data_IF_046551579757
#
_entry.id   IF_046551579757
#
_cell.length_a   1.000
_cell.length_b   1.000
_cell.length_c   1.000
_cell.angle_alpha   90.00
_cell.angle_beta   90.00
_cell.angle_gamma   90.00
#
_symmetry.space_group_name_H-M   'P 1'
#
loop_
_entity.id
_entity.type
_entity.pdbx_description
1 polymer ?
#
# COMPACT_ATOMS: atom_id res chain seq x y z
N UNK A 1 14.09 -1.95 -34.41
CA UNK A 1 14.50 -0.50 -32.76
C UNK A 1 12.93 -1.10 -31.91
N UNK A 2 13.56 -0.99 -31.14
CA UNK A 2 12.57 -1.29 -29.61
C UNK A 2 11.78 0.04 -29.33
N UNK A 3 11.09 0.36 -29.08
CA UNK A 3 10.17 1.88 -28.91
C UNK A 3 10.57 2.25 -27.70
N UNK A 4 10.88 3.43 -27.37
CA UNK A 4 11.05 3.57 -26.10
C UNK A 4 10.04 4.58 -25.61
N UNK A 5 9.77 3.86 -24.46
CA UNK A 5 8.34 4.18 -23.52
C UNK A 5 8.58 4.41 -22.28
N UNK A 6 8.62 6.00 -21.92
CA UNK A 6 9.11 6.78 -20.89
C UNK A 6 8.33 6.24 -19.50
N UNK A 7 8.93 5.84 -18.65
CA UNK A 7 8.36 5.27 -16.92
C UNK A 7 7.13 4.16 -17.54
N UNK A 8 7.84 3.40 -18.89
CA UNK A 8 7.51 1.98 -18.86
C UNK A 8 5.78 1.78 -18.90
N UNK A 9 5.61 2.93 -19.36
CA UNK A 9 3.73 3.18 -19.20
C UNK A 9 2.99 2.43 -20.20
N UNK A 10 2.54 0.99 -20.00
CA UNK A 10 1.13 0.31 -20.99
C UNK A 10 1.79 -0.64 -21.60
N UNK A 11 3.70 -0.50 -20.85
CA UNK A 11 4.60 -1.86 -21.16
C UNK A 11 4.30 -3.28 -20.18
N UNK A 12 3.59 -4.07 -20.71
CA UNK A 12 3.28 -5.08 -19.77
C UNK A 12 5.25 -6.51 -19.79
N UNK A 13 5.48 -6.17 -18.73
CA UNK A 13 6.85 -6.49 -17.90
C UNK A 13 6.75 -8.04 -17.29
N UNK A 14 5.13 -8.59 -16.98
CA UNK A 14 4.77 -9.56 -16.29
C UNK A 14 3.81 -10.34 -16.70
N UNK A 15 3.83 -11.87 -16.79
CA UNK A 15 2.41 -12.43 -16.45
C UNK A 15 2.08 -12.67 -15.41
N UNK A 16 0.67 -12.54 -14.53
CA UNK A 16 0.45 -12.90 -13.11
C UNK A 16 -1.23 -13.71 -13.11
N UNK A 17 -1.18 -14.38 -11.89
CA UNK A 17 -2.24 -15.24 -11.47
C UNK A 17 -2.69 -14.68 -10.30
N UNK A 18 -1.92 -13.05 -9.99
CA UNK A 18 -2.15 -12.57 -8.25
C UNK A 18 -3.21 -11.88 -8.30
N UNK A 19 -3.66 -10.72 -9.15
CA UNK A 19 -4.43 -10.04 -9.49
C UNK A 19 -4.98 -9.36 -10.63
N UNK A 20 -5.94 -9.43 -10.32
CA UNK A 20 -6.96 -8.52 -12.32
C UNK A 20 -7.50 -7.19 -11.65
N UNK A 21 -6.83 -6.16 -12.01
CA UNK A 21 -7.46 -4.88 -11.89
C UNK A 21 -8.67 -4.34 -13.13
N UNK A 22 -9.78 -4.89 -13.20
CA UNK A 22 -10.46 -4.65 -14.25
C UNK A 22 -10.70 -3.25 -14.45
N UNK A 23 -10.58 -2.55 -15.56
CA UNK A 23 -10.24 -1.20 -16.10
C UNK A 23 -11.68 -0.95 -16.72
N UNK A 24 -11.93 -1.40 -17.43
CA UNK A 24 -13.40 -1.27 -17.99
C UNK A 24 -14.57 -1.51 -17.17
N UNK A 25 -14.66 -2.54 -16.48
CA UNK A 25 -16.19 -2.47 -15.13
C UNK A 25 -15.84 -2.70 -13.90
N UNK A 26 -14.67 -1.97 -13.67
CA UNK A 26 -14.83 -1.24 -12.45
C UNK A 26 -14.69 -2.48 -10.92
N UNK A 27 -14.18 -3.81 -11.40
CA UNK A 27 -13.56 -4.68 -10.31
C UNK A 27 -12.05 -5.04 -9.99
N UNK A 28 -11.85 -5.48 -9.20
CA UNK A 28 -10.49 -5.84 -8.54
C UNK A 28 -10.75 -7.41 -8.06
N UNK A 29 -9.99 -8.34 -8.83
CA UNK A 29 -10.02 -10.04 -8.24
C UNK A 29 -8.97 -10.17 -7.53
N UNK A 30 -9.03 -10.84 -6.72
CA UNK A 30 -7.37 -11.40 -6.18
C UNK A 30 -7.72 -12.85 -6.42
N UNK A 31 -6.73 -13.32 -7.23
CA UNK A 31 -7.17 -15.06 -7.89
C UNK A 31 -8.51 -15.41 -8.10
N UNK A 32 -9.08 -14.52 -9.14
CA UNK A 32 -10.14 -14.63 -9.59
C UNK A 32 -11.06 -13.98 -8.47
N UNK A 33 -11.22 -14.07 -7.02
CA UNK A 33 -12.14 -13.70 -6.61
C UNK A 33 -12.60 -11.76 -6.23
N UNK A 34 -13.49 -11.74 -6.72
CA UNK A 34 -14.07 -10.24 -6.45
C UNK A 34 -13.43 -9.52 -4.77
N UNK A 35 -13.01 -8.42 -4.77
CA UNK A 35 -13.02 -7.64 -3.07
C UNK A 35 -14.00 -7.71 -2.63
N UNK A 36 -15.19 -7.02 -3.64
CA UNK A 36 -16.96 -7.07 -2.83
C UNK A 36 -17.04 -8.00 -2.06
N UNK A 37 -16.21 -9.84 -2.30
CA UNK A 37 -16.48 -10.41 -1.68
C UNK A 37 -15.72 -10.81 -0.31
N UNK A 38 -14.47 -10.36 -0.41
CA UNK A 38 -13.57 -10.22 0.29
C UNK A 38 -14.08 -9.33 1.84
N UNK A 39 -14.23 -8.13 1.16
CA UNK A 39 -13.86 -6.79 2.30
C UNK A 39 -14.96 -7.16 3.50
N UNK A 40 -15.31 -7.51 4.62
CA UNK A 40 -15.85 -7.74 5.34
C UNK A 40 -16.38 -9.03 5.68
N UNK A 41 -15.59 -10.05 5.34
CA UNK A 41 -16.49 -11.02 4.95
C UNK A 41 -15.26 -12.24 5.42
N UNK A 42 -14.24 -12.05 5.03
CA UNK A 42 -12.76 -12.31 4.72
C UNK A 42 -11.86 -11.64 6.03
N UNK A 43 -10.71 -12.12 6.92
CA UNK A 43 -9.97 -11.88 7.50
C UNK A 43 -8.63 -11.73 6.79
N UNK A 44 -7.65 -10.25 6.86
CA UNK A 44 -6.75 -9.89 5.98
C UNK A 44 -5.49 -11.23 5.78
N UNK A 45 -5.72 -11.59 7.45
CA UNK A 45 -4.76 -12.59 7.18
C UNK A 45 -5.15 -13.85 6.47
N UNK A 46 -6.41 -14.34 6.38
CA UNK A 46 -7.19 -15.40 5.29
C UNK A 46 -6.72 -14.56 3.82
N UNK A 47 -6.89 -13.32 3.00
CA UNK A 47 -6.87 -12.91 2.22
C UNK A 47 -5.21 -12.67 2.52
N UNK A 48 -4.50 -12.65 2.75
CA UNK A 48 -2.78 -12.52 2.50
C UNK A 48 -2.48 -14.29 2.21
N UNK A 49 -3.48 -15.07 2.85
CA UNK A 49 -3.71 -16.62 2.15
C UNK A 49 -3.66 -16.96 0.67
N UNK A 50 -5.21 -16.38 0.65
CA UNK A 50 -5.67 -16.62 -0.82
C UNK A 50 -4.05 -15.56 -1.82
N UNK A 51 -3.64 -14.56 -1.31
CA UNK A 51 -3.27 -13.80 -2.53
C UNK A 51 -1.63 -14.78 -3.10
N UNK A 52 -1.24 -15.44 -1.83
CA UNK A 52 0.36 -15.77 -1.53
C UNK A 52 0.14 -18.07 -1.67
N UNK A 53 -0.94 -18.35 -1.18
CA UNK A 53 -1.08 -19.48 -1.38
C UNK A 53 -1.71 -20.20 -2.45
N UNK A 54 -2.84 -19.16 -2.73
CA UNK A 54 -4.30 -19.56 -3.59
C UNK A 54 -4.96 -20.24 -2.43
N UNK A 55 -5.16 -20.14 -1.23
CA UNK A 55 -6.48 -20.45 -0.89
C UNK A 55 -6.36 -20.05 0.56
N UNK A 56 -7.62 -19.82 1.54
CA UNK A 56 -8.35 -19.70 2.30
C UNK A 56 -7.56 -19.98 3.56
N UNK A 57 -6.91 -19.99 4.39
CA UNK A 57 -6.07 -19.98 5.48
C UNK A 57 -5.16 -19.05 5.96
N UNK A 58 -4.84 -19.41 7.35
CA UNK A 58 -4.54 -17.90 8.05
C UNK A 58 -2.97 -17.33 7.86
N UNK A 59 -2.50 -18.04 6.57
CA UNK A 59 -1.10 -17.17 5.51
C UNK A 59 -0.25 -16.84 6.68
N UNK A 60 -0.07 -15.84 7.97
CA UNK A 60 0.37 -15.17 8.30
C UNK A 60 0.58 -15.92 10.02
N UNK A 61 1.95 -16.56 10.31
CA UNK A 61 1.99 -16.16 11.70
C UNK A 61 2.02 -15.38 12.68
N UNK A 62 2.07 -15.67 14.15
CA UNK A 62 2.25 -14.66 14.85
C UNK A 62 3.35 -14.25 14.48
N UNK A 63 3.56 -12.67 14.81
CA UNK A 63 4.79 -11.96 14.84
C UNK A 63 5.95 -12.38 16.08
N UNK A 64 7.08 -12.60 15.67
CA UNK A 64 8.14 -12.87 16.54
C UNK A 64 8.15 -11.79 17.93
N UNK A 65 8.37 -11.72 18.93
CA UNK A 65 8.15 -10.89 20.14
C UNK A 65 9.16 -9.80 20.15
N UNK A 66 10.27 -9.30 18.86
CA UNK A 66 11.16 -8.96 18.51
C UNK A 66 10.99 -7.40 18.63
N UNK A 67 11.54 -6.51 19.46
CA UNK A 67 11.87 -4.91 19.38
C UNK A 67 12.01 -4.78 18.63
N UNK A 68 11.81 -3.14 17.63
CA UNK A 68 12.23 -2.77 16.66
C UNK A 68 13.21 -2.12 17.14
N UNK A 69 14.55 -2.31 16.03
CA UNK A 69 15.86 -1.85 16.39
C UNK A 69 16.46 -0.77 16.07
N UNK A 70 15.31 0.43 15.92
CA UNK A 70 15.54 1.85 14.64
C UNK A 70 14.48 2.76 15.76
N UNK A 71 14.73 3.53 15.99
CA UNK A 71 13.64 4.59 16.90
C UNK A 71 14.31 6.56 16.02
N UNK A 72 13.84 6.44 15.00
CA UNK A 72 14.31 7.63 14.22
C UNK A 72 12.94 8.77 14.48
N UNK A 73 12.15 7.99 14.90
CA UNK A 73 10.79 8.97 14.86
C UNK A 73 10.08 9.21 13.35
N UNK A 74 10.75 8.85 12.73
CA UNK A 74 9.91 8.26 11.01
C UNK A 74 9.64 6.70 10.89
N UNK A 75 8.12 6.59 10.98
CA UNK A 75 7.53 4.94 11.07
C UNK A 75 8.08 4.32 9.74
N UNK A 76 8.39 4.95 8.59
CA UNK A 76 8.91 3.94 6.83
C UNK A 76 10.26 4.15 7.23
N UNK A 77 11.36 4.85 8.10
CA UNK A 77 12.91 4.24 8.08
C UNK A 77 13.24 3.87 9.07
N UNK A 78 12.28 3.64 10.31
CA UNK A 78 12.40 2.26 10.69
C UNK A 78 11.94 1.14 11.02
N UNK A 79 10.58 1.21 9.86
CA UNK A 79 10.32 -0.26 9.26
C UNK A 79 11.14 -0.86 8.34
N UNK A 80 11.79 0.01 7.29
CA UNK A 80 12.24 -0.46 6.18
C UNK A 80 13.66 -0.46 6.56
N UNK A 81 14.50 0.01 7.68
CA UNK A 81 15.71 -0.37 8.32
C UNK A 81 15.71 -1.54 9.23
N UNK A 82 14.57 -1.87 10.11
CA UNK A 82 14.43 -3.21 10.64
C UNK A 82 14.08 -4.46 9.69
N UNK A 83 13.11 -4.51 8.45
CA UNK A 83 12.87 -5.18 7.98
C UNK A 83 14.06 -5.87 7.57
N UNK A 84 15.13 -4.97 6.73
CA UNK A 84 16.36 -5.14 6.31
C UNK A 84 17.60 -5.63 7.03
N UNK A 85 17.24 -5.66 8.65
CA UNK A 85 18.27 -6.30 9.21
C UNK A 85 17.74 -7.74 9.58
N UNK A 86 16.48 -7.87 9.26
CA UNK A 86 16.26 -9.54 9.80
C UNK A 86 16.88 -10.53 8.83
N UNK A 87 17.10 -9.97 7.71
CA UNK A 87 18.62 -10.95 6.61
C UNK A 87 19.28 -11.82 7.72
N UNK A 88 20.75 -10.81 8.39
CA UNK A 88 21.66 -11.57 8.94
C UNK A 88 21.29 -11.93 10.66
N UNK A 89 19.89 -11.00 11.22
CA UNK A 89 19.50 -11.88 12.53
C UNK A 89 18.86 -13.11 12.37
N UNK A 90 17.91 -13.37 10.88
CA UNK A 90 17.81 -14.56 10.78
C UNK A 90 18.43 -15.65 9.81
N UNK A 91 19.92 -15.10 9.70
CA UNK A 91 20.31 -15.93 8.40
C UNK A 91 19.68 -16.07 7.06
N UNK A 92 18.81 -15.48 6.47
CA UNK A 92 17.90 -15.68 5.21
C UNK A 92 19.28 -15.72 3.96
N UNK A 93 18.94 -16.79 3.31
CA UNK A 93 19.45 -17.36 2.40
C UNK A 93 19.07 -16.00 1.01
N UNK A 94 20.02 -15.88 0.11
CA UNK A 94 19.34 -15.93 -1.19
C UNK A 94 18.09 -16.71 -1.62
N UNK A 95 17.02 -15.82 -2.39
CA UNK A 95 15.97 -16.51 -2.87
C UNK A 95 16.34 -17.52 -4.17
N UNK A 96 17.38 -17.51 -4.81
CA UNK A 96 18.11 -18.42 -5.11
C UNK A 96 18.60 -19.41 -4.92
N UNK A 97 19.05 -19.69 -3.12
CA UNK A 97 19.33 -21.01 -3.07
C UNK A 97 18.33 -21.36 -2.09
N UNK A 98 17.80 -21.08 -1.96
CA UNK A 98 16.15 -21.79 -1.32
C UNK A 98 15.05 -22.37 -2.37
N UNK A 99 14.10 -23.23 -1.51
CA UNK A 99 13.33 -23.49 -2.41
C UNK A 99 12.00 -22.29 -2.16
N UNK A 100 10.97 -23.04 -2.74
CA UNK A 100 9.19 -22.38 -2.83
C UNK A 100 9.01 -22.46 -1.40
N UNK A 101 9.32 -23.15 -0.50
CA UNK A 101 8.01 -23.54 0.86
C UNK A 101 9.04 -22.65 1.58
N UNK A 102 10.65 -22.54 1.76
CA UNK A 102 11.20 -22.09 2.52
C UNK A 102 10.64 -20.21 2.33
N UNK A 103 10.95 -19.81 1.01
CA UNK A 103 10.96 -18.47 0.79
C UNK A 103 9.43 -18.28 1.32
N UNK A 104 8.21 -18.89 0.60
CA UNK A 104 6.69 -18.67 1.21
C UNK A 104 7.09 -18.39 2.90
N UNK A 105 7.45 -19.63 3.75
CA UNK A 105 7.94 -19.01 5.27
C UNK A 105 8.43 -17.48 5.22
N UNK A 106 9.74 -17.94 5.05
CA UNK A 106 10.51 -16.74 5.29
C UNK A 106 9.82 -15.10 4.81
N UNK A 107 8.74 -14.99 3.37
CA UNK A 107 7.78 -14.42 3.37
C UNK A 107 6.62 -14.00 4.64
N UNK A 108 6.38 -15.30 4.94
CA UNK A 108 4.85 -15.21 5.76
C UNK A 108 5.70 -14.14 7.29
N UNK A 109 6.97 -14.76 7.67
CA UNK A 109 7.50 -14.19 8.82
C UNK A 109 8.12 -13.17 8.64
N UNK A 110 8.56 -11.87 7.24
CA UNK A 110 8.99 -11.10 7.50
C UNK A 110 7.50 -9.91 7.19
N UNK A 111 6.82 -10.55 6.54
CA UNK A 111 5.89 -9.38 6.60
C UNK A 111 5.00 -9.43 7.83
N UNK A 112 4.57 -10.45 8.75
CA UNK A 112 4.42 -10.14 9.89
C UNK A 112 5.02 -9.84 10.94
N UNK A 113 6.76 -9.67 10.76
CA UNK A 113 7.11 -8.42 11.08
C UNK A 113 6.96 -6.91 10.86
N UNK A 114 6.66 -6.44 9.63
CA UNK A 114 6.37 -5.28 9.10
C UNK A 114 5.27 -4.67 9.74
N UNK A 115 4.34 -5.54 9.91
CA UNK A 115 3.06 -5.22 10.98
C UNK A 115 3.50 -4.79 12.28
N UNK A 116 4.30 -5.73 12.89
CA UNK A 116 4.68 -5.47 14.15
C UNK A 116 5.52 -4.24 14.46
N UNK A 117 6.64 -3.73 13.86
CA UNK A 117 7.42 -3.22 13.55
C UNK A 117 6.25 -1.20 13.61
N UNK A 118 5.75 -1.68 12.42
CA UNK A 118 4.85 -0.64 11.85
C UNK A 118 4.15 0.05 14.15
N UNK A 119 3.50 -1.12 14.30
CA UNK A 119 2.38 -0.95 15.29
C UNK A 119 3.98 -0.34 16.54
N UNK A 120 4.91 -1.32 17.11
CA UNK A 120 5.55 -0.64 17.57
C UNK A 120 6.18 1.10 17.60
N UNK A 121 6.96 1.44 16.73
CA UNK A 121 7.55 2.83 15.88
C UNK A 121 6.02 3.80 15.98
N UNK A 122 4.93 3.50 15.57
CA UNK A 122 3.66 4.11 15.74
C UNK A 122 3.35 4.17 17.39
N UNK A 123 3.78 3.13 18.25
CA UNK A 123 3.30 3.45 19.67
C UNK A 123 4.46 4.43 20.55
N UNK A 124 5.83 4.07 19.49
CA UNK A 124 6.49 5.37 19.97
C UNK A 124 7.43 4.42 21.58
N UNK A 125 8.60 5.41 22.12
CA UNK A 125 9.35 5.49 23.03
C UNK A 125 8.53 5.63 24.11
N UNK A 126 7.75 6.93 23.95
CA UNK A 126 6.82 7.42 25.32
C UNK A 126 5.94 6.54 25.71
N UNK A 127 5.31 5.26 25.39
CA UNK A 127 4.32 4.81 25.93
C UNK A 127 5.35 2.82 26.29
N UNK A 128 5.22 2.25 27.30
CA UNK A 128 5.87 0.44 27.29
C UNK A 128 4.78 -0.12 26.47
N UNK A 129 5.83 -1.31 26.06
CA UNK A 129 5.28 -1.83 25.24
C UNK A 129 4.21 -3.18 25.64
N UNK A 130 3.13 -3.24 24.64
CA UNK A 130 1.90 -4.11 25.50
C UNK A 130 2.91 -5.36 25.69
N UNK A 131 2.66 -6.13 26.89
CA UNK A 131 3.03 -7.68 26.79
C UNK A 131 2.37 -8.56 25.98
N UNK A 132 3.30 -9.50 25.31
CA UNK A 132 2.96 -10.25 24.30
C UNK A 132 1.73 -11.03 24.75
N UNK A 133 1.57 -11.40 26.13
CA UNK A 133 0.54 -12.25 26.51
C UNK A 133 -0.88 -11.88 26.23
N UNK A 134 -0.76 -10.21 26.21
CA UNK A 134 -1.75 -9.05 26.08
C UNK A 134 -2.29 -9.28 24.21
N UNK A 135 -1.47 -9.47 23.68
CA UNK A 135 -1.33 -9.49 21.70
C UNK A 135 -1.82 -10.79 21.61
N UNK A 136 -1.29 -11.84 22.18
CA UNK A 136 -1.63 -13.01 22.25
C UNK A 136 -3.32 -13.71 22.50
N UNK A 137 -4.32 -12.76 23.02
CA UNK A 137 -5.73 -12.91 22.91
C UNK A 137 -6.13 -12.82 21.81
N UNK A 138 -5.55 -12.08 20.89
CA UNK A 138 -6.27 -12.01 19.88
C UNK A 138 -6.05 -12.52 18.73
N UNK A 139 -7.65 -13.10 18.34
CA UNK A 139 -7.56 -13.89 17.06
C UNK A 139 -7.06 -13.52 15.51
N UNK A 140 -7.12 -12.29 15.04
CA UNK A 140 -6.71 -11.96 14.17
C UNK A 140 -5.34 -11.30 14.05
N UNK A 141 -5.10 -11.18 12.87
CA UNK A 141 -3.34 -10.73 12.39
C UNK A 141 -3.84 -9.03 12.78
N UNK A 142 -4.76 -8.22 12.31
CA UNK A 142 -5.24 -6.99 12.15
C UNK A 142 -5.03 -6.33 14.07
N UNK A 143 -6.42 -7.46 14.51
CA UNK A 143 -6.29 -7.49 16.00
C UNK A 143 -5.09 -6.87 16.63
N UNK A 144 -4.17 -8.35 16.46
CA UNK A 144 -2.72 -8.43 16.81
C UNK A 144 -1.96 -6.79 17.04
N UNK A 145 -2.20 -6.26 15.91
CA UNK A 145 -1.44 -5.43 15.26
C UNK A 145 -1.70 -4.09 15.95
N UNK A 146 -3.09 -3.57 16.07
CA UNK A 146 -4.46 -2.73 16.77
C UNK A 146 -3.65 -2.84 18.16
N UNK A 147 -3.67 -4.16 19.02
CA UNK A 147 -2.76 -4.30 20.34
C UNK A 147 -1.60 -4.01 20.46
N UNK A 148 -0.90 -4.18 19.36
CA UNK A 148 0.21 -4.18 19.79
C UNK A 148 0.33 -2.46 19.75
N UNK A 149 -0.29 -1.95 18.84
CA UNK A 149 -0.18 -0.39 18.94
C UNK A 149 -0.42 0.27 20.02
N UNK A 150 -1.88 0.32 20.43
CA UNK A 150 -3.25 0.88 21.28
C UNK A 150 -3.08 0.32 22.55
N UNK A 151 -3.00 -0.92 22.56
CA UNK A 151 -3.38 -2.01 24.07
C UNK A 151 -5.31 -2.42 23.69
N UNK A 152 -5.72 -1.80 23.95
CA UNK A 152 -7.25 -2.35 23.74
C UNK A 152 -7.83 -1.08 22.72
N UNK A 153 -7.80 -1.86 21.33
CA UNK A 153 -8.34 -1.17 20.91
C UNK A 153 -9.99 -1.15 20.59
N UNK A 154 -10.90 -0.29 20.25
CA UNK A 154 -12.67 -0.24 19.70
C UNK A 154 -12.39 -1.72 18.50
N UNK A 155 -13.67 -2.78 18.90
CA UNK A 155 -13.38 -3.80 17.92
C UNK A 155 -13.98 -3.34 16.34
N UNK A 156 -14.62 -2.06 16.66
CA UNK A 156 -15.04 -1.31 15.36
C UNK A 156 -13.86 -0.63 14.24
N UNK A 157 -12.59 -0.17 14.97
CA UNK A 157 -11.65 0.06 15.11
C UNK A 157 -10.88 -0.79 13.96
N UNK A 158 -11.07 -1.99 14.95
CA UNK A 158 -10.30 -3.45 14.59
C UNK A 158 -11.20 -3.58 12.79
N UNK A 159 -12.33 -3.87 12.79
CA UNK A 159 -13.07 -3.86 11.61
C UNK A 159 -12.49 -2.66 10.22
N UNK A 160 -12.58 -1.54 10.57
CA UNK A 160 -12.20 -0.23 9.74
C UNK A 160 -10.84 -0.83 8.95
N UNK A 161 -9.81 -1.10 10.05
CA UNK A 161 -8.46 -1.17 9.93
C UNK A 161 -8.61 -2.87 8.85
N UNK A 162 -9.06 -3.58 8.79
CA UNK A 162 -8.95 -4.99 8.14
C UNK A 162 -9.70 -4.71 7.09
N UNK A 163 -10.83 -3.97 7.00
CA UNK A 163 -11.53 -3.74 5.19
C UNK A 163 -10.54 -2.64 4.54
N UNK A 164 -9.74 -1.73 5.53
CA UNK A 164 -8.60 -1.14 4.62
C UNK A 164 -7.81 -2.21 4.04
N UNK A 165 -7.33 -3.14 4.62
CA UNK A 165 -5.48 -3.65 4.34
C UNK A 165 -6.50 -4.72 3.55
N UNK A 166 -7.54 -5.14 3.68
CA UNK A 166 -8.15 -6.32 2.37
C UNK A 166 -8.17 -5.41 1.40
N UNK A 167 -8.88 -3.93 0.90
CA UNK A 167 -9.08 -3.38 0.13
C UNK A 167 -7.98 -3.04 -0.54
N UNK A 168 -6.35 -2.59 0.05
CA UNK A 168 -5.25 -2.67 -0.80
C UNK A 168 -4.07 -3.42 -0.32
N UNK A 169 -4.50 -4.65 -0.06
CA UNK A 169 -3.42 -5.85 -0.23
C UNK A 169 -3.02 -6.21 -1.43
N UNK A 170 -3.34 -5.61 -2.65
CA UNK A 170 -2.77 -5.97 -3.92
C UNK A 170 -3.68 -4.79 -5.17
N UNK A 171 -3.48 -4.59 -6.17
CA UNK A 171 -3.39 -3.83 -7.00
C UNK A 171 -3.05 -3.63 -8.14
N UNK A 172 -2.24 -5.09 -8.98
CA UNK A 172 -1.35 -5.49 -10.40
C UNK A 172 -0.23 -4.68 -9.96
N UNK A 173 0.59 -4.73 -11.08
CA UNK A 173 1.62 -3.49 -11.13
C UNK A 173 2.40 -2.12 -10.97
N UNK A 174 2.18 -1.81 -9.94
CA UNK A 174 2.45 -0.54 -9.66
C UNK A 174 4.24 -0.19 -9.02
N UNK A 175 4.65 0.59 -8.77
CA UNK A 175 6.66 1.38 -8.48
C UNK A 175 6.18 0.28 -7.57
N UNK A 176 5.89 0.24 -6.39
CA UNK A 176 6.32 -0.98 -4.90
C UNK A 176 6.48 -2.02 -5.39
N UNK A 177 5.51 -2.99 -6.18
CA UNK A 177 5.41 -4.40 -6.45
C UNK A 177 6.69 -4.64 -7.44
N UNK A 178 6.59 -3.78 -8.71
CA UNK A 178 7.78 -3.11 -9.51
C UNK A 178 8.72 -3.44 -9.06
N UNK A 179 9.10 -2.69 -7.64
CA UNK A 179 10.43 -2.95 -7.11
C UNK A 179 10.90 -4.07 -6.68
N UNK A 180 9.50 -4.66 -5.76
CA UNK A 180 10.18 -5.71 -4.69
C UNK A 180 10.63 -6.96 -6.07
N UNK A 181 9.18 -6.75 -7.03
CA UNK A 181 10.20 -7.83 -8.47
C UNK A 181 11.39 -8.28 -8.75
N UNK A 182 11.88 -6.84 -9.05
CA UNK A 182 13.11 -6.28 -9.67
C UNK A 182 14.30 -6.92 -8.39
N UNK A 183 14.32 -6.65 -7.06
CA UNK A 183 14.96 -6.92 -6.28
C UNK A 183 14.44 -8.47 -5.96
N UNK A 184 13.97 -9.40 -6.64
CA UNK A 184 13.22 -10.80 -6.02
C UNK A 184 14.08 -11.22 -7.51
N UNK A 185 14.15 -10.66 -8.12
CA UNK A 185 14.64 -11.15 -9.85
C UNK A 185 16.20 -11.37 -9.89
N UNK A 186 16.97 -10.74 -8.96
CA UNK A 186 18.31 -10.82 -8.67
C UNK A 186 18.65 -11.89 -7.74
N UNK A 187 17.49 -12.93 -7.36
CA UNK A 187 18.13 -13.77 -6.60
C UNK A 187 17.96 -13.32 -5.08
N UNK A 188 18.09 -11.96 -4.44
CA UNK A 188 18.65 -11.24 -2.90
C UNK A 188 17.06 -11.53 -1.76
N UNK A 189 17.25 -11.95 -0.83
CA UNK A 189 16.67 -12.29 -0.07
C UNK A 189 14.99 -11.58 0.06
N UNK A 190 14.37 -12.33 1.14
CA UNK A 190 13.18 -11.71 0.82
C UNK A 190 13.26 -10.69 1.81
N UNK A 191 13.89 -10.02 2.75
CA UNK A 191 14.07 -9.12 3.53
C UNK A 191 14.51 -7.85 2.71
N UNK A 192 15.30 -7.74 1.82
CA UNK A 192 15.81 -6.92 0.84
C UNK A 192 14.41 -6.80 -0.02
N UNK A 193 13.93 -7.42 -0.65
CA UNK A 193 12.87 -7.25 -1.12
C UNK A 193 11.29 -6.52 -0.87
N UNK A 194 11.26 -6.68 -0.07
CA UNK A 194 10.22 -5.83 0.92
C UNK A 194 10.46 -4.65 2.22
N UNK A 195 12.01 -4.77 2.29
CA UNK A 195 12.31 -3.09 2.41
C UNK A 195 12.51 -2.88 1.39
N UNK A 196 12.98 -2.82 -0.04
CA UNK A 196 13.33 -2.25 -0.85
C UNK A 196 11.31 -1.85 -1.55
N UNK A 197 10.49 -2.61 -1.43
CA UNK A 197 9.28 -2.24 -1.79
C UNK A 197 8.70 -1.17 -0.84
N UNK A 198 9.17 -1.09 0.88
CA UNK A 198 8.26 0.35 1.52
C UNK A 198 9.08 1.28 1.54
N UNK A 199 10.31 1.19 0.84
CA UNK A 199 11.36 2.48 0.16
C UNK A 199 10.33 3.19 -1.05
N UNK A 200 10.29 2.17 -1.86
CA UNK A 200 8.99 2.39 -3.39
C UNK A 200 7.96 2.82 -2.39
N UNK A 201 7.43 2.33 -1.47
CA UNK A 201 6.19 2.91 -1.00
C UNK A 201 5.69 4.56 -0.53
N UNK A 202 6.83 4.97 -0.07
CA UNK A 202 6.84 6.46 0.71
C UNK A 202 6.91 7.19 -0.43
N UNK A 203 7.36 7.19 -1.72
CA UNK A 203 7.22 7.95 -2.16
C UNK A 203 5.73 8.75 -2.62
N UNK A 204 6.03 10.10 -2.59
CA UNK A 204 4.96 11.17 -2.88
C UNK A 204 4.11 10.86 -4.31
N UNK A 205 4.82 10.50 -4.90
CA UNK A 205 3.52 9.59 -6.59
C UNK A 205 2.79 8.81 -5.98
N UNK A 206 3.03 7.78 -4.92
CA UNK A 206 2.38 6.36 -4.98
C UNK A 206 1.76 6.34 -3.60
N UNK A 207 1.92 6.87 -2.16
CA UNK A 207 1.43 6.53 -1.19
C UNK A 207 1.10 7.25 -0.72
N UNK A 208 1.26 8.78 -0.69
CA UNK A 208 1.32 10.25 -0.31
C UNK A 208 -0.26 11.05 0.08
N UNK A 209 -1.07 10.46 -0.58
CA UNK A 209 -2.52 11.10 -1.20
C UNK A 209 -3.40 11.11 0.00
N UNK A 210 -3.88 10.05 0.60
CA UNK A 210 -5.37 10.12 1.64
C UNK A 210 -5.22 11.39 3.12
N UNK A 211 -4.30 11.46 3.08
CA UNK A 211 -4.13 12.67 4.38
C UNK A 211 -4.41 13.82 3.67
N UNK A 212 -4.97 14.20 2.37
CA UNK A 212 -4.76 15.65 1.98
C UNK A 212 -6.68 15.78 1.56
N UNK A 213 -7.27 14.46 1.95
CA UNK A 213 -8.90 14.71 1.89
C UNK A 213 -9.46 14.73 2.94
N UNK A 214 -9.02 14.85 4.25
CA UNK A 214 -9.26 15.10 5.63
C UNK A 214 -9.41 16.45 5.55
N UNK A 215 -8.39 16.97 4.84
CA UNK A 215 -8.30 18.80 4.85
C UNK A 215 -9.27 19.02 4.40
N UNK A 216 -10.48 18.75 3.35
CA UNK A 216 -11.33 18.94 2.45
C UNK A 216 -12.41 18.96 3.52
N UNK A 217 -12.16 17.32 4.22
CA UNK A 217 -13.81 17.30 5.28
C UNK A 217 -13.52 18.48 6.22
N UNK A 218 -12.51 18.84 6.84
CA UNK A 218 -12.50 19.67 7.94
C UNK A 218 -12.95 20.89 7.88
N UNK A 219 -12.53 21.36 6.32
CA UNK A 219 -13.07 22.90 6.18
C UNK A 219 -14.29 22.58 5.77
N UNK A 220 -14.86 21.86 5.21
CA UNK A 220 -16.87 21.51 5.16
C UNK A 220 -17.24 21.54 6.78
N UNK A 221 -16.81 20.65 7.35
CA UNK A 221 -17.26 20.50 8.51
C UNK A 221 -17.33 22.03 9.20
N UNK A 222 -16.58 23.00 9.24
CA UNK A 222 -16.62 23.94 9.41
C UNK A 222 -17.55 25.45 8.91
N UNK A 223 -17.32 25.18 7.45
CA UNK A 223 -18.20 26.05 6.54
C UNK A 223 -20.14 24.92 6.54
N UNK A 224 -20.02 23.93 6.32
CA UNK A 224 -21.01 23.33 6.35
C UNK A 224 -21.90 23.34 4.79
N UNK A 225 -21.33 23.92 3.66
CA UNK A 225 -21.62 23.63 2.23
C UNK A 225 -20.19 23.32 1.48
N UNK A 226 -20.99 21.84 1.08
CA UNK A 226 -19.78 21.12 0.52
C UNK A 226 -19.87 21.98 -0.88
N UNK A 227 -20.81 21.82 -1.63
CA UNK A 227 -21.26 22.14 -3.18
C UNK A 227 -20.17 23.85 -3.03
N UNK A 228 -20.35 24.59 -2.15
CA UNK A 228 -19.95 26.13 -2.58
C UNK A 228 -18.13 25.77 -2.45
N UNK A 229 -17.62 24.70 -1.18
CA UNK A 229 -16.37 24.13 -1.47
C UNK A 229 -16.02 24.02 -2.16
N UNK A 230 -16.56 22.78 -3.17
CA UNK A 230 -16.00 22.35 -4.31
C UNK A 230 -15.67 23.40 -5.61
N UNK A 231 -16.65 24.59 -5.92
CA UNK A 231 -17.25 25.28 -6.50
C UNK A 231 -15.75 26.52 -6.35
N UNK A 232 -15.73 26.66 -5.38
CA UNK A 232 -14.22 27.52 -4.86
C UNK A 232 -13.13 26.99 -4.93
N UNK A 233 -12.93 25.87 -4.65
CA UNK A 233 -11.51 25.62 -5.18
C UNK A 233 -11.16 24.65 -6.29
N UNK A 234 -12.06 24.66 -7.18
CA UNK A 234 -12.01 24.43 -8.93
C UNK A 234 -11.78 25.43 -9.24
N UNK A 235 -12.49 27.12 -8.74
CA UNK A 235 -12.39 28.21 -9.40
C UNK A 235 -10.71 28.52 -9.64
N UNK A 236 -10.35 28.25 -8.53
CA UNK A 236 -8.52 28.55 -8.18
C UNK A 236 -7.53 27.83 -8.55
N UNK A 237 -8.15 26.73 -9.20
CA UNK A 237 -7.54 25.81 -10.10
C UNK A 237 -7.28 25.02 -9.34
N UNK A 238 -7.47 24.44 -8.10
CA UNK A 238 -7.14 23.14 -7.06
C UNK A 238 -7.30 21.99 -7.64
N UNK A 239 -6.51 21.09 -6.83
CA UNK A 239 -7.29 20.03 -7.51
C UNK A 239 -7.84 18.67 -6.21
N UNK A 240 -8.93 18.45 -6.34
CA UNK A 240 -10.14 17.37 -5.83
C UNK A 240 -9.03 16.27 -5.55
N UNK A 241 -8.08 16.07 -3.96
CA UNK A 241 -8.39 14.94 -3.88
C UNK A 241 -9.42 13.46 -3.42
N UNK A 242 -8.77 12.60 -4.17
CA UNK A 242 -9.85 11.55 -3.84
C UNK A 242 -10.55 11.43 -5.50
N UNK A 243 -10.34 12.07 -6.43
CA UNK A 243 -11.17 11.71 -7.35
C UNK A 243 -10.25 11.31 -8.67
N UNK A 244 -10.66 10.78 -9.71
CA UNK A 244 -9.58 10.34 -11.06
C UNK A 244 -9.06 8.73 -10.46
N UNK A 245 -8.66 8.23 -11.77
CA UNK A 245 -7.54 6.96 -11.41
C UNK A 245 -7.57 6.81 -12.57
N UNK A 246 -5.36 6.25 -12.47
CA UNK A 246 -4.83 5.83 -13.84
C UNK A 246 -5.23 4.90 -14.90
N UNK A 247 -5.87 3.63 -13.90
CA UNK A 247 -6.48 2.55 -13.99
C UNK A 247 -7.78 2.11 -14.50
N UNK A 248 -8.27 2.96 -13.10
CA UNK A 248 -9.93 2.90 -14.01
C UNK A 248 -10.81 3.55 -14.74
N UNK A 249 -11.62 3.88 -15.46
CA UNK A 249 -12.01 3.78 -16.25
C UNK A 249 -13.74 4.44 -15.69
N UNK A 250 -13.77 3.56 -14.76
CA UNK A 250 -15.77 3.18 -13.74
C UNK A 250 -15.17 4.06 -12.27
N UNK A 251 -15.63 4.01 -11.51
CA UNK A 251 -15.53 4.23 -9.85
C UNK A 251 -14.35 3.23 -9.63
N UNK A 252 -13.63 3.53 -8.40
CA UNK A 252 -12.38 2.74 -8.28
C UNK A 252 -13.56 1.80 -7.03
N UNK A 253 -12.97 0.09 -7.13
CA UNK A 253 -14.18 -0.94 -6.59
C UNK A 253 -13.50 -0.58 -5.13
N UNK A 254 -12.06 -0.48 -4.79
CA UNK A 254 -11.80 0.04 -3.21
C UNK A 254 -12.94 0.96 -2.43
N UNK A 255 -13.01 1.91 -3.43
CA UNK A 255 -13.41 3.38 -2.63
C UNK A 255 -15.09 2.81 -2.62
N UNK A 256 -15.49 1.93 -3.52
CA UNK A 256 -16.74 1.28 -3.20
C UNK A 256 -17.19 0.31 -1.77
N UNK A 257 -16.15 -0.48 -1.46
CA UNK A 257 -16.54 -1.48 -0.27
C UNK A 257 -15.96 -0.19 0.93
N UNK A 258 -14.85 0.87 0.70
CA UNK A 258 -14.73 1.48 1.94
C UNK A 258 -15.96 2.61 2.53
N UNK A 259 -16.38 3.00 1.19
CA UNK A 259 -17.87 3.77 1.39
C UNK A 259 -18.91 2.54 2.57
N UNK A 260 -19.62 1.59 1.77
CA UNK A 260 -20.46 0.74 2.74
C UNK A 260 -19.59 0.24 4.38
N UNK A 261 -18.64 0.53 4.31
CA UNK A 261 -17.30 -0.15 5.45
C UNK A 261 -17.78 0.75 6.09
N UNK A 262 -17.83 2.43 5.36
CA UNK A 262 -17.77 3.03 6.65
C UNK A 262 -18.93 2.97 7.41
N UNK A 263 -19.82 3.21 6.07
CA UNK A 263 -21.52 3.79 6.63
C UNK A 263 -21.90 2.99 7.60
N UNK A 264 -21.68 1.02 7.31
CA UNK A 264 -21.89 0.36 8.36
C UNK A 264 -21.65 0.39 9.53
N UNK A 265 -20.33 0.89 9.49
CA UNK A 265 -19.57 0.87 11.00
C UNK A 265 -19.92 2.24 12.05
N UNK A 266 -20.91 2.94 11.29
CA UNK A 266 -21.65 4.32 11.49
C UNK A 266 -20.23 5.43 11.63
N UNK A 267 -19.22 5.74 10.73
CA UNK A 267 -18.50 6.85 10.42
C UNK A 267 -18.64 7.79 10.60
N UNK A 268 -18.30 9.21 11.93
CA UNK A 268 -19.15 10.00 12.30
C UNK A 268 -18.90 11.19 11.08
N UNK A 269 -18.01 11.23 10.11
CA UNK A 269 -17.88 11.91 8.98
C UNK A 269 -18.28 11.79 8.01
N UNK A 270 -19.53 10.41 7.91
CA UNK A 270 -19.67 9.73 6.93
C UNK A 270 -20.37 10.55 5.64
N UNK A 271 -21.62 11.23 6.18
CA UNK A 271 -22.68 12.13 5.67
C UNK A 271 -21.75 13.64 5.15
N UNK A 272 -20.62 14.03 5.60
CA UNK A 272 -20.11 15.50 4.90
C UNK A 272 -19.32 14.61 3.77
N UNK A 273 -18.68 13.37 4.15
CA UNK A 273 -17.76 12.45 3.28
C UNK A 273 -18.98 12.41 1.92
N UNK A 274 -20.08 11.95 2.13
CA UNK A 274 -20.85 11.54 1.07
C UNK A 274 -21.67 12.82 0.22
N UNK A 275 -21.78 14.04 0.92
CA UNK A 275 -21.93 15.10 0.73
C UNK A 275 -21.01 16.41 -0.30
N UNK A 276 -19.72 15.88 0.05
CA UNK A 276 -18.28 16.11 -0.64
C UNK A 276 -18.24 15.58 -2.02
N UNK A 277 -18.14 13.89 -2.01
CA UNK A 277 -18.15 13.09 -2.74
C UNK A 277 -19.29 13.51 -3.98
N UNK A 278 -20.33 13.61 -3.60
CA UNK A 278 -21.77 14.12 -4.43
C UNK A 278 -21.45 15.28 -5.37
N UNK A 279 -20.62 16.24 -4.40
CA UNK A 279 -20.84 18.13 -4.82
C UNK A 279 -19.73 18.08 -5.88
N UNK A 280 -18.71 16.90 -5.47
CA UNK A 280 -17.82 16.87 -6.32
C UNK A 280 -17.91 16.67 -7.69
N UNK A 281 -17.98 14.98 -7.91
CA UNK A 281 -18.62 14.54 -9.19
C UNK A 281 -19.46 14.98 -10.05
N UNK A 282 -20.65 15.74 -9.41
CA UNK A 282 -21.24 16.92 -10.39
C UNK A 282 -20.60 17.78 -10.69
N UNK A 283 -19.83 18.71 -10.12
CA UNK A 283 -19.31 19.81 -10.56
C UNK A 283 -17.97 19.32 -11.53
N UNK A 284 -17.42 18.49 -11.44
CA UNK A 284 -16.26 17.84 -11.91
C UNK A 284 -16.65 17.33 -13.50
N UNK A 285 -17.69 16.48 -13.32
CA UNK A 285 -18.80 16.29 -14.49
C UNK A 285 -18.91 17.45 -15.38
N UNK A 286 -19.25 18.42 -14.80
CA UNK A 286 -20.20 19.79 -15.61
C UNK A 286 -18.95 20.34 -16.11
N UNK A 287 -17.71 20.22 -15.60
CA UNK A 287 -16.53 20.75 -15.98
C UNK A 287 -15.78 20.21 -17.34
N UNK A 288 -15.64 19.26 -16.83
CA UNK A 288 -15.22 18.45 -17.68
C UNK A 288 -15.72 16.79 -17.99
N UNK A 289 -17.11 17.19 -18.89
CA UNK A 289 -17.82 16.04 -19.03
C UNK A 289 -17.39 14.81 -20.44
N UNK A 290 -16.14 15.38 -21.05
CA UNK A 290 -15.10 14.55 -21.96
C UNK A 290 -14.10 13.60 -20.69
N UNK A 291 -14.80 13.54 -19.39
CA UNK A 291 -13.62 12.80 -18.84
C UNK A 291 -13.83 12.02 -17.46
N UNK A 292 -13.99 10.62 -17.31
CA UNK A 292 -14.46 10.72 -16.17
C UNK A 292 -13.46 10.44 -14.92
N UNK A 293 -13.63 11.12 -14.20
CA UNK A 293 -13.59 11.47 -12.88
C UNK A 293 -14.07 11.08 -11.74
N UNK A 294 -13.93 9.80 -11.53
CA UNK A 294 -14.91 8.75 -10.09
C UNK A 294 -14.11 9.08 -9.11
N UNK A 295 -14.78 8.51 -7.93
CA UNK A 295 -14.20 8.64 -6.96
C UNK A 295 -13.07 7.49 -6.82
N UNK A 296 -11.87 8.01 -6.32
CA UNK A 296 -10.68 6.85 -5.92
C UNK A 296 -10.62 6.07 -4.88
N UNK A 297 -9.70 5.35 -4.38
CA UNK A 297 -9.57 4.43 -3.14
C UNK A 297 -8.97 5.33 -2.12
N UNK A 298 -8.32 6.85 -2.47
CA UNK A 298 -8.28 7.45 -1.13
C UNK A 298 -9.05 7.87 -0.57
N UNK A 299 -10.45 8.65 -1.25
CA UNK A 299 -11.09 9.45 -0.24
C UNK A 299 -11.76 8.40 0.60
N UNK A 300 -12.47 7.52 -0.12
CA UNK A 300 -13.12 6.27 1.45
C UNK A 300 -11.97 5.68 2.76
N UNK A 301 -10.81 5.89 1.93
CA UNK A 301 -9.35 5.44 2.56
C UNK A 301 -9.84 6.28 3.79
N UNK A 302 -9.43 7.68 3.87
CA UNK A 302 -9.37 8.63 4.24
C UNK A 302 -10.18 8.64 5.55
N UNK A 303 -11.33 8.59 5.24
CA UNK A 303 -12.84 8.25 6.09
C UNK A 303 -12.33 7.43 6.72
N UNK A 304 -12.37 5.73 6.20
CA UNK A 304 -11.96 4.63 6.83
C UNK A 304 -11.07 4.80 8.05
N UNK A 305 -9.89 4.94 7.39
CA UNK A 305 -8.78 5.26 8.99
C UNK A 305 -8.84 6.13 10.09
N UNK A 306 -9.09 7.55 9.25
CA UNK A 306 -9.64 8.57 10.27
C UNK A 306 -10.56 8.07 11.72
N UNK A 307 -11.87 7.38 11.00
CA UNK A 307 -12.31 6.92 11.73
C UNK A 307 -12.07 5.76 12.89
N UNK A 308 -11.08 4.66 12.38
CA UNK A 308 -10.33 3.82 13.15
C UNK A 308 -9.62 4.82 14.41
N UNK A 309 -9.29 6.33 13.87
CA UNK A 309 -8.47 7.27 14.69
C UNK A 309 -7.21 6.81 14.32
N UNK A 310 -6.72 6.26 12.90
CA UNK A 310 -5.22 6.57 12.34
C UNK A 310 -5.00 7.91 12.09
N UNK A 311 -3.58 8.32 12.41
CA UNK A 311 -3.32 9.76 11.99
C UNK A 311 -2.79 9.74 11.16
N UNK A 312 -3.32 10.68 10.34
CA UNK A 312 -2.77 11.20 9.07
C UNK A 312 -1.71 10.74 8.26
N UNK A 313 -0.37 10.80 9.46
CA UNK A 313 1.04 10.71 9.23
C UNK A 313 1.07 8.93 9.15
N UNK A 314 0.35 8.64 9.64
CA UNK A 314 0.65 6.95 9.39
C UNK A 314 0.03 6.37 7.83
N UNK A 315 -0.96 7.63 7.86
CA UNK A 315 -1.67 6.33 6.23
C UNK A 315 -0.97 5.41 5.08
N UNK A 316 0.70 5.99 4.64
CA UNK A 316 1.21 5.32 3.98
C UNK A 316 1.61 3.70 4.73
N UNK A 317 2.00 4.17 6.18
CA UNK A 317 2.24 2.85 7.20
C UNK A 317 1.25 2.14 6.78
N UNK A 318 -0.12 2.42 7.18
CA UNK A 318 -1.21 1.29 6.85
C UNK A 318 -1.21 0.55 5.76
N UNK A 319 -0.91 1.48 4.35
CA UNK A 319 -0.84 0.98 2.72
C UNK A 319 0.58 0.37 3.30
N UNK A 320 1.56 0.25 3.74
CA UNK A 320 2.60 -0.37 3.96
C UNK A 320 2.04 -2.16 4.49
N UNK A 321 1.38 -2.25 5.67
CA UNK A 321 0.87 -3.42 5.94
C UNK A 321 0.28 -4.24 5.11
N UNK A 322 -0.86 -3.53 4.55
CA UNK A 322 -1.93 -3.17 3.79
C UNK A 322 -0.92 -4.73 2.33
N UNK A 323 0.07 -3.67 1.76
CA UNK A 323 0.42 -4.38 0.61
C UNK A 323 1.61 -5.66 0.98
N UNK A 324 2.01 -5.86 1.76
CA UNK A 324 3.10 -6.71 2.22
C UNK A 324 2.21 -8.32 1.45
N UNK A 325 0.80 -8.32 1.74
CA UNK A 325 0.50 -9.24 0.90
C UNK A 325 0.41 -9.41 -0.20
N UNK A 326 0.03 -8.42 -1.29
CA UNK A 326 0.76 -8.42 -2.55
C UNK A 326 2.42 -8.69 -3.11
N UNK A 327 2.63 -7.71 -2.00
CA UNK A 327 4.74 -8.11 -2.25
C UNK A 327 4.76 -9.72 -1.94
N UNK A 328 4.81 -10.39 -1.24
CA UNK A 328 5.10 -11.52 -0.89
C UNK A 328 4.12 -12.32 -1.39
N UNK A 329 3.30 -12.36 -2.11
CA UNK A 329 2.91 -13.15 -3.33
C UNK A 329 3.65 -12.53 -4.84
N UNK A 330 3.54 -11.57 -5.08
CA UNK A 330 4.64 -11.27 -6.62
C UNK A 330 6.06 -11.49 -6.26
N UNK A 331 6.89 -11.49 -5.03
CA UNK A 331 7.88 -12.34 -4.94
C UNK A 331 8.46 -13.55 -5.45
N UNK A 332 6.62 -14.14 -4.66
CA UNK A 332 7.20 -15.61 -4.48
C UNK A 332 6.95 -16.07 -6.26
N UNK A 333 6.00 -15.39 -7.20
CA UNK A 333 5.74 -15.65 -8.29
C UNK A 333 7.01 -15.36 -9.27
N UNK A 334 7.80 -14.03 -8.71
CA UNK A 334 9.23 -13.70 -9.35
C UNK A 334 10.05 -15.05 -9.38
N UNK A 335 10.29 -15.84 -7.94
CA UNK A 335 11.15 -16.98 -8.04
C UNK A 335 10.34 -17.73 -8.66
N UNK A 336 8.99 -18.06 -9.00
CA UNK A 336 8.91 -19.63 -9.63
C UNK A 336 9.28 -18.71 -11.00
N UNK A 337 9.12 -17.94 -11.82
CA UNK A 337 9.49 -17.12 -13.12
C UNK A 337 11.06 -17.42 -13.54
N UNK A 338 11.43 -17.25 -12.41
CA UNK A 338 13.46 -17.17 -12.17
C UNK A 338 14.12 -16.55 -13.57
N UNK A 339 13.25 -15.38 -13.73
CA UNK A 339 14.05 -14.57 -14.89
C UNK A 339 14.56 -13.31 -14.56
N UNK A 340 15.76 -12.55 -14.24
CA UNK A 340 15.95 -11.03 -14.43
C UNK A 340 15.49 -10.18 -14.87
N UNK A 341 14.86 -9.27 -14.18
CA UNK A 341 14.29 -8.40 -14.86
C UNK A 341 15.54 -7.05 -14.96
N UNK A 342 15.84 -7.44 -16.59
CA UNK A 342 16.79 -6.22 -16.82
C UNK A 342 16.68 -5.53 -18.13
N UNK A 343 16.27 -4.38 -18.02
CA UNK A 343 15.45 -3.50 -19.43
C UNK A 343 17.22 -2.94 -20.10
N UNK A 344 17.04 -2.46 -21.00
CA UNK A 344 17.57 -1.51 -21.99
C UNK A 344 17.89 -0.24 -21.69
N UNK A 345 18.75 0.49 -22.07
CA UNK A 345 18.73 1.60 -21.88
C UNK A 345 19.46 2.38 -23.44
N UNK A 346 18.65 3.48 -23.81
CA UNK A 346 19.22 3.88 -25.33
C UNK A 346 20.30 5.28 -24.48
N UNK A 347 21.78 5.32 -24.74
CA UNK A 347 22.65 6.16 -24.80
C UNK A 347 21.94 7.48 -25.78
N UNK A 348 21.95 8.51 -24.83
CA UNK A 348 21.78 10.08 -25.70
C UNK A 348 22.59 11.11 -25.45
N UNK A 349 23.69 10.79 -24.73
CA UNK A 349 24.78 11.50 -24.09
C UNK A 349 25.61 11.22 -25.33
N UNK A 350 26.76 12.74 -24.45
CA UNK A 350 27.81 12.86 -25.64
C UNK A 350 28.63 11.64 -26.74
N UNK A 351 28.95 11.58 -27.92
CA UNK A 351 29.79 10.71 -28.24
C UNK A 351 31.04 10.57 -27.30
N UNK A 352 31.56 9.81 -28.07
CA UNK A 352 33.59 8.82 -27.47
C UNK A 352 33.69 10.43 -27.21
N UNK A 353 34.79 10.54 -26.22
CA UNK A 353 35.00 11.97 -25.88
C UNK A 353 36.78 11.50 -25.43
N UNK A 354 37.91 12.30 -25.24
CA UNK A 354 38.68 12.19 -24.30
C UNK A 354 38.82 12.80 -23.49
N UNK A 355 39.74 11.96 -21.87
CA UNK A 355 39.18 12.83 -20.73
C UNK A 355 39.77 14.05 -20.76
N UNK A 356 40.88 14.67 -21.27
CA UNK A 356 41.11 16.07 -21.90
C UNK A 356 40.26 16.86 -22.55
N UNK A 357 38.95 16.90 -23.05
CA UNK A 357 37.94 17.48 -23.05
C UNK A 357 37.10 17.50 -22.00
N UNK A 358 36.96 17.08 -20.77
CA UNK A 358 36.28 17.39 -19.66
C UNK A 358 36.94 18.53 -19.07
N UNK A 359 36.32 19.50 -18.72
CA UNK A 359 36.86 20.36 -17.52
C UNK A 359 36.98 19.74 -16.26
N UNK A 360 38.02 20.56 -15.60
CA UNK A 360 38.79 20.04 -15.09
C UNK A 360 39.74 18.84 -14.71
N UNK A 361 40.09 18.00 -15.55
CA UNK A 361 41.10 17.48 -15.88
C UNK A 361 42.23 17.78 -15.83
N UNK A 362 42.79 18.95 -16.11
CA UNK A 362 44.22 19.24 -16.03
C UNK A 362 44.65 19.40 -14.50
N UNK A 363 43.72 19.42 -13.81
CA UNK A 363 44.13 19.30 -11.89
C UNK A 363 44.30 17.59 -11.46
N UNK A 364 44.14 16.21 -12.34
CA UNK A 364 44.00 15.63 -11.81
C UNK A 364 45.38 14.77 -12.18
#
# INVERSE_FOLDING_TARGET
MSDFVPGLEGVVAFETEIAEPDKEGGALRYRGVDIEDLVGHVSFGNVWGLLVDGAFNPGLPPAEPFPIPVHSGDIRVDVQSALAMLAPVWGLKPLLDIDEAEARDNLARAAVMALSYVAQSARGQGLPMVPQKEIDKAETVVERFMKRWRGEPDPKHVKAVDAYWTSAAEHGMNASTFTARVIASTGADVAAALSGAVGAMSGPLHGGAPSRVLGMIEEIERTGDATAYVKRALDRGERLMGFGHRVYRAEDPRARVLRRTAKELGAPRYEVAEALEKAALEELHNRRPDRVLATNVEFWAAITLDFAEVPAHMFTSMFTCARTAGWSAHILEQKRTGRLVRPSARYVGPAGRSPREIEGFEGL
#
